data_IF_747276078998
#
_entry.id   IF_747276078998
#
_cell.length_a   1.000
_cell.length_b   1.000
_cell.length_c   1.000
_cell.angle_alpha   90.00
_cell.angle_beta   90.00
_cell.angle_gamma   90.00
#
_symmetry.space_group_name_H-M   'P 1'
#
loop_
_entity.id
_entity.type
_entity.pdbx_description
1 polymer ?
#
# COMPACT_ATOMS: atom_id res chain seq x y z
N UNK A 1 5.75 -5.33 1.86
CA UNK A 1 4.62 -5.82 1.57
C UNK A 1 5.09 -7.01 1.02
N UNK A 2 5.60 -7.38 -0.33
CA UNK A 2 5.68 -8.24 -0.89
C UNK A 2 6.13 -9.38 -0.27
N UNK A 3 7.45 -9.32 0.63
CA UNK A 3 7.98 -10.53 1.75
C UNK A 3 6.88 -10.96 2.24
N UNK A 4 6.10 -9.80 3.21
CA UNK A 4 5.18 -10.20 4.27
C UNK A 4 4.31 -11.10 3.49
N UNK A 5 3.40 -11.15 2.54
CA UNK A 5 2.26 -11.51 1.59
C UNK A 5 3.26 -13.20 1.30
N UNK A 6 4.49 -12.88 0.51
CA UNK A 6 4.87 -14.63 0.38
C UNK A 6 5.52 -15.40 1.81
N UNK A 7 5.25 -14.13 2.96
CA UNK A 7 5.88 -15.65 4.32
C UNK A 7 4.70 -16.20 4.89
N UNK A 8 3.18 -16.01 4.27
CA UNK A 8 2.20 -17.01 4.18
C UNK A 8 1.41 -17.76 3.40
N UNK A 9 1.33 -16.78 1.75
CA UNK A 9 0.95 -16.96 0.85
C UNK A 9 2.27 -17.83 -0.05
N UNK A 10 1.79 -19.01 -0.31
CA UNK A 10 2.83 -19.99 -1.23
C UNK A 10 2.59 -19.78 -2.88
N UNK A 11 1.83 -18.82 -3.33
CA UNK A 11 1.91 -18.26 -4.43
C UNK A 11 2.50 -17.00 -5.38
N UNK A 12 2.38 -16.07 -3.93
CA UNK A 12 3.22 -15.23 -3.55
C UNK A 12 4.44 -15.24 -3.50
N UNK A 13 4.82 -16.21 -2.48
CA UNK A 13 6.35 -16.83 -2.16
C UNK A 13 7.22 -17.20 -3.75
N UNK A 14 6.28 -17.81 -4.43
CA UNK A 14 7.25 -18.35 -5.68
C UNK A 14 6.94 -17.10 -6.80
N UNK A 15 6.08 -16.64 -6.43
CA UNK A 15 6.09 -15.23 -7.68
C UNK A 15 7.52 -14.20 -7.36
N UNK A 16 7.49 -14.47 -6.09
CA UNK A 16 8.75 -13.19 -5.56
C UNK A 16 9.95 -13.90 -5.82
N UNK A 17 10.44 -15.65 -5.41
CA UNK A 17 11.47 -16.06 -6.10
C UNK A 17 11.44 -16.00 -7.71
N UNK A 18 10.56 -16.29 -8.07
CA UNK A 18 10.41 -15.92 -9.86
C UNK A 18 11.33 -14.22 -10.51
N UNK A 19 10.78 -13.37 -9.69
CA UNK A 19 11.22 -12.13 -9.42
C UNK A 19 12.58 -11.88 -9.05
N UNK A 20 12.80 -12.71 -8.36
CA UNK A 20 14.50 -12.10 -7.75
C UNK A 20 15.38 -12.92 -8.62
N UNK A 21 15.36 -14.13 -9.59
CA UNK A 21 16.61 -14.80 -10.02
C UNK A 21 16.03 -13.80 -11.72
N UNK A 22 15.10 -13.68 -11.65
CA UNK A 22 14.49 -12.44 -13.32
C UNK A 22 15.87 -11.05 -13.29
N UNK A 23 15.47 -10.58 -11.43
CA UNK A 23 16.13 -9.35 -11.44
C UNK A 23 17.81 -9.68 -11.39
N UNK A 24 18.24 -10.55 -11.10
CA UNK A 24 19.68 -11.17 -10.85
C UNK A 24 20.55 -11.12 -12.35
N UNK A 25 19.72 -11.91 -13.07
CA UNK A 25 20.33 -12.42 -14.44
C UNK A 25 20.07 -11.47 -15.05
N UNK A 26 18.62 -10.03 -15.21
CA UNK A 26 18.84 -8.79 -15.52
C UNK A 26 20.30 -8.04 -15.08
N UNK A 27 20.30 -8.14 -14.03
CA UNK A 27 21.74 -7.12 -13.18
C UNK A 27 22.63 -7.95 -14.19
N UNK A 28 23.02 -9.03 -14.02
CA UNK A 28 24.47 -10.28 -14.31
C UNK A 28 24.39 -9.65 -16.00
N UNK A 29 23.62 -9.37 -16.94
CA UNK A 29 23.36 -9.67 -17.97
C UNK A 29 23.71 -7.59 -18.86
N UNK A 30 23.20 -7.02 -17.87
CA UNK A 30 23.91 -5.37 -17.69
C UNK A 30 24.90 -5.06 -17.90
N UNK A 31 25.79 -5.84 -16.59
CA UNK A 31 27.30 -6.00 -16.42
C UNK A 31 27.86 -6.17 -17.24
N UNK A 32 27.42 -7.13 -18.34
CA UNK A 32 28.18 -7.92 -19.24
C UNK A 32 28.03 -7.38 -20.84
N UNK A 33 27.27 -5.45 -20.74
CA UNK A 33 26.93 -5.33 -21.82
C UNK A 33 25.77 -5.76 -23.30
N UNK A 34 25.18 -6.59 -22.08
CA UNK A 34 24.06 -7.29 -23.27
C UNK A 34 22.65 -6.69 -22.95
N UNK A 35 21.48 -6.41 -23.78
CA UNK A 35 20.73 -6.04 -23.93
C UNK A 35 19.52 -7.42 -23.17
N UNK A 36 18.99 -7.50 -21.82
CA UNK A 36 17.70 -8.48 -21.80
C UNK A 36 16.73 -7.57 -21.85
N UNK A 37 15.65 -8.24 -22.01
CA UNK A 37 14.51 -7.44 -21.87
C UNK A 37 14.40 -7.89 -19.93
N UNK A 38 13.55 -6.44 -19.59
CA UNK A 38 13.51 -6.71 -17.96
C UNK A 38 11.99 -7.56 -17.41
N UNK A 39 12.10 -8.02 -16.38
CA UNK A 39 11.01 -9.28 -16.31
C UNK A 39 10.05 -8.29 -16.23
N UNK A 40 8.96 -9.47 -16.79
CA UNK A 40 7.47 -8.62 -16.96
C UNK A 40 6.76 -9.72 -15.66
N UNK A 41 5.96 -8.88 -14.77
CA UNK A 41 5.57 -9.57 -13.71
C UNK A 41 3.92 -10.36 -14.24
N UNK A 42 4.22 -11.89 -13.74
CA UNK A 42 2.91 -12.43 -13.99
C UNK A 42 2.02 -12.45 -13.11
N UNK A 43 2.41 -11.86 -11.88
CA UNK A 43 1.71 -11.75 -10.25
C UNK A 43 1.96 -10.31 -10.18
N UNK A 44 0.70 -9.61 -9.95
CA UNK A 44 -0.07 -8.66 -9.45
C UNK A 44 -0.07 -8.63 -7.92
N UNK A 45 0.89 -8.09 -7.49
CA UNK A 45 0.61 -7.93 -5.92
C UNK A 45 0.00 -7.02 -5.63
N UNK A 46 -0.88 -5.79 -6.20
CA UNK A 46 -1.78 -5.33 -5.47
C UNK A 46 -3.29 -5.76 -5.88
N UNK A 47 -3.40 -6.89 -6.24
CA UNK A 47 -4.40 -7.82 -6.20
C UNK A 47 -4.72 -8.87 -5.49
N UNK A 48 -3.98 -8.93 -4.37
CA UNK A 48 -3.63 -9.85 -3.12
C UNK A 48 -4.64 -9.25 -2.26
N UNK A 49 -5.39 -9.74 -1.69
CA UNK A 49 -6.38 -9.64 -0.83
C UNK A 49 -6.32 -8.67 0.54
N UNK A 50 -4.54 -8.99 0.99
CA UNK A 50 -3.70 -8.70 2.51
C UNK A 50 -3.12 -7.81 1.55
N UNK A 51 -3.45 -6.89 0.13
CA UNK A 51 -1.48 -5.87 0.18
C UNK A 51 -2.11 -4.60 0.59
N UNK A 52 -3.54 -4.45 1.02
CA UNK A 52 -4.12 -3.16 1.44
C UNK A 52 -4.02 -3.50 3.39
N UNK A 53 -3.44 -4.60 3.86
CA UNK A 53 -3.92 -4.67 4.94
C UNK A 53 -2.87 -4.46 5.90
N UNK A 54 -1.56 -4.07 5.55
CA UNK A 54 -0.85 -3.47 6.26
C UNK A 54 -0.40 -1.94 5.89
N UNK A 55 -1.18 -1.35 4.82
CA UNK A 55 -1.68 -0.14 4.78
C UNK A 55 -3.17 0.41 5.31
N UNK A 56 -2.58 1.30 6.10
CA UNK A 56 -3.90 1.68 6.93
C UNK A 56 -4.66 1.90 8.01
N UNK A 57 -3.97 1.21 8.95
CA UNK A 57 -4.96 0.84 10.18
C UNK A 57 -4.57 2.39 10.94
N UNK A 58 -3.63 2.64 10.88
CA UNK A 58 -3.48 4.19 11.47
C UNK A 58 -4.88 5.49 11.11
N UNK A 59 -4.22 5.54 9.94
CA UNK A 59 -5.36 6.21 8.77
C UNK A 59 -7.03 5.96 9.04
N UNK A 60 -7.14 4.85 8.95
CA UNK A 60 -8.30 4.35 9.57
C UNK A 60 -8.98 4.40 10.63
N UNK A 61 -8.31 4.14 12.08
CA UNK A 61 -8.41 4.20 12.81
C UNK A 61 -8.84 6.10 13.41
N UNK A 62 -7.81 6.62 12.90
CA UNK A 62 -7.86 8.17 12.61
C UNK A 62 -9.28 8.99 12.69
N UNK A 63 -9.57 8.31 11.49
CA UNK A 63 -10.49 8.79 11.30
C UNK A 63 -12.09 8.29 11.51
N UNK A 64 -11.71 6.98 11.84
CA UNK A 64 -13.09 6.55 12.57
C UNK A 64 -13.12 7.32 14.28
N UNK A 65 -12.35 7.89 14.49
CA UNK A 65 -12.17 8.50 15.94
C UNK A 65 -12.92 9.86 15.61
N UNK A 66 -12.08 10.16 14.49
CA UNK A 66 -12.52 11.92 14.12
C UNK A 66 -13.96 11.34 13.62
N UNK A 67 -14.91 10.28 12.78
CA UNK A 67 -16.16 10.51 12.56
C UNK A 67 -17.06 10.15 14.12
N UNK A 68 -16.78 9.73 15.08
CA UNK A 68 -17.24 9.42 16.37
C UNK A 68 -17.24 10.70 17.08
N UNK A 69 -16.64 11.44 16.89
CA UNK A 69 -16.12 12.73 17.51
C UNK A 69 -15.33 12.27 18.96
N UNK A 70 -14.66 11.61 19.07
CA UNK A 70 -13.69 11.25 19.81
C UNK A 70 -13.10 12.09 20.59
N UNK A 71 -13.06 12.11 21.46
CA UNK A 71 -12.70 13.30 22.39
C UNK A 71 -10.67 13.14 22.66
N UNK A 72 -10.23 11.97 22.14
CA UNK A 72 -8.97 11.61 22.31
C UNK A 72 -8.41 11.63 20.99
N UNK A 73 -9.39 12.02 19.82
CA UNK A 73 -8.90 11.44 18.24
C UNK A 73 -7.64 12.76 17.42
N UNK A 74 -7.32 13.78 18.54
CA UNK A 74 -5.86 14.75 17.93
C UNK A 74 -4.65 14.28 18.55
N UNK A 75 -5.54 13.76 20.03
CA UNK A 75 -4.00 12.88 20.46
C UNK A 75 -4.06 11.63 20.23
N UNK A 76 -4.38 10.53 19.44
CA UNK A 76 -4.55 9.45 19.04
C UNK A 76 -4.00 10.00 17.72
N UNK A 77 -4.21 10.36 16.88
CA UNK A 77 -2.92 11.24 15.69
C UNK A 77 -1.53 11.79 15.37
N UNK A 78 -1.65 12.39 16.98
CA UNK A 78 0.08 12.58 17.30
C UNK A 78 0.62 13.33 16.26
N UNK A 79 -0.15 14.59 15.88
CA UNK A 79 -0.02 15.74 14.74
C UNK A 79 0.34 16.83 15.89
N UNK A 80 1.16 17.38 15.71
CA UNK A 80 1.61 18.76 16.26
C UNK A 80 0.65 19.89 15.88
N UNK A 81 0.17 20.06 15.13
CA UNK A 81 -1.31 20.70 14.35
C UNK A 81 -2.23 20.31 14.16
N UNK A 82 -3.65 19.95 15.36
CA UNK A 82 -4.79 19.77 14.85
C UNK A 82 -5.05 20.19 13.43
N UNK A 83 -5.24 20.94 12.35
CA UNK A 83 -5.52 20.88 11.21
C UNK A 83 -5.19 19.73 10.49
N UNK A 84 -3.28 19.75 10.78
CA UNK A 84 -3.02 18.45 9.96
C UNK A 84 -3.57 17.60 10.20
N UNK A 85 -4.47 16.89 11.07
CA UNK A 85 -5.28 15.86 11.30
C UNK A 85 -6.35 15.97 10.86
N UNK A 86 -7.57 17.14 10.99
CA UNK A 86 -8.17 17.27 9.82
C UNK A 86 -8.01 16.94 8.35
N UNK A 87 -7.14 17.62 8.10
CA UNK A 87 -6.66 18.12 6.38
C UNK A 87 -6.54 16.69 6.18
N UNK A 88 -5.93 15.69 6.59
CA UNK A 88 -5.97 14.40 6.25
C UNK A 88 -6.94 13.08 6.10
N UNK A 89 -7.46 13.22 7.62
CA UNK A 89 -8.67 12.32 7.84
C UNK A 89 -9.70 12.78 8.22
N UNK A 90 -10.45 14.19 8.01
CA UNK A 90 -11.95 14.66 8.43
C UNK A 90 -12.35 14.37 6.69
N UNK A 91 -12.08 13.27 6.14
CA UNK A 91 -13.71 12.89 5.03
C UNK A 91 -14.93 13.35 5.09
N UNK A 92 -15.40 14.42 6.02
CA UNK A 92 -16.51 14.86 6.14
C UNK A 92 -17.06 15.45 4.69
N UNK A 93 -15.36 15.69 4.04
CA UNK A 93 -15.61 16.47 2.82
C UNK A 93 -15.49 15.66 1.80
N UNK A 94 -16.62 14.39 1.92
CA UNK A 94 -17.00 13.08 0.73
C UNK A 94 -17.34 14.36 -0.46
N UNK A 95 -16.96 14.51 -1.14
CA UNK A 95 -17.25 15.03 -2.51
C UNK A 95 -18.43 13.84 -2.98
N UNK A 96 -19.73 14.19 -2.69
CA UNK A 96 -20.81 12.95 -3.37
C UNK A 96 -20.77 13.97 -4.67
N UNK A 97 -20.44 12.77 -5.97
CA UNK A 97 -21.13 12.64 -7.06
C UNK A 97 -22.86 13.14 -7.02
N UNK A 98 -22.94 14.38 -7.36
CA UNK A 98 -24.64 14.81 -7.46
C UNK A 98 -24.68 13.74 -8.34
N UNK A 99 -26.20 13.52 -8.13
CA UNK A 99 -26.96 12.73 -9.24
C UNK A 99 -27.18 13.60 -10.45
N UNK A 100 -26.74 13.09 -11.19
CA UNK A 100 -26.06 13.56 -12.97
C UNK A 100 -27.96 13.71 -13.27
N UNK A 101 -28.91 14.37 -13.18
CA UNK A 101 -30.62 14.22 -13.63
C UNK A 101 -29.79 14.11 -15.36
#
# INVERSE_FOLDING_TARGET
MFEWIASFDAQAAAALARKRTAELEYILAYKKGLKVAKYEADYRLADHVQYFSLQDIRPAAITTKLSNRNADAYDFAAHANPSTTHTHYDRRKIKRAGATE
#
